data_IF_370554274498
#
_entry.id   IF_370554274498
#
_cell.length_a   1.000
_cell.length_b   1.000
_cell.length_c   1.000
_cell.angle_alpha   90.00
_cell.angle_beta   90.00
_cell.angle_gamma   90.00
#
_symmetry.space_group_name_H-M   'P 1'
#
loop_
_entity.id
_entity.type
_entity.pdbx_description
1 polymer ?
#
# COMPACT_ATOMS: atom_id res chain seq x y z
N UNK A 1 -5.82 -1.25 -3.68
CA UNK A 1 -4.68 -0.31 -4.03
C UNK A 1 -3.90 -1.32 -5.14
N UNK A 2 -3.54 -0.53 -6.10
CA UNK A 2 -2.83 -1.42 -7.11
C UNK A 2 -1.57 -0.52 -7.77
N UNK A 3 -0.56 -1.95 -7.64
CA UNK A 3 0.89 -1.27 -8.17
C UNK A 3 1.29 -2.11 -9.40
N UNK A 4 1.66 -1.62 -10.47
CA UNK A 4 2.14 -2.13 -11.63
C UNK A 4 3.01 -2.58 -11.87
N UNK A 5 3.04 -3.81 -12.49
CA UNK A 5 4.34 -4.63 -12.77
C UNK A 5 4.28 -4.49 -14.72
N UNK A 6 5.56 -4.43 -14.72
CA UNK A 6 5.94 -4.49 -15.98
C UNK A 6 6.62 -6.18 -16.20
N UNK A 7 6.14 -6.90 -16.74
CA UNK A 7 6.86 -7.98 -16.84
C UNK A 7 7.67 -8.31 -18.47
N UNK A 8 8.99 -8.69 -18.38
CA UNK A 8 9.88 -9.05 -19.24
C UNK A 8 9.98 -10.63 -19.45
N UNK A 9 10.20 -10.69 -20.31
CA UNK A 9 10.28 -12.17 -21.03
C UNK A 9 11.90 -12.59 -21.37
N UNK A 10 11.88 -13.58 -20.47
CA UNK A 10 13.64 -14.24 -21.15
C UNK A 10 13.79 -16.07 -21.14
N UNK A 11 15.05 -15.88 -21.78
CA UNK A 11 14.96 -17.34 -22.56
C UNK A 11 14.72 -18.97 -21.78
N UNK A 12 14.39 -18.47 -20.77
CA UNK A 12 14.16 -19.80 -19.45
C UNK A 12 12.76 -18.93 -18.76
N UNK A 13 12.31 -18.07 -18.92
CA UNK A 13 11.59 -17.89 -17.64
C UNK A 13 11.43 -16.29 -18.24
N UNK A 14 10.42 -15.85 -17.30
CA UNK A 14 9.58 -14.39 -16.98
C UNK A 14 10.46 -14.02 -15.82
N UNK A 15 10.37 -12.04 -15.84
CA UNK A 15 10.81 -11.56 -14.55
C UNK A 15 9.89 -10.50 -14.89
N UNK A 16 9.06 -9.62 -13.32
CA UNK A 16 8.63 -8.69 -13.08
C UNK A 16 9.52 -7.50 -12.01
N UNK A 17 9.20 -6.04 -12.59
CA UNK A 17 9.27 -5.41 -11.81
C UNK A 17 8.04 -4.54 -11.38
N UNK A 18 7.97 -3.74 -10.16
CA UNK A 18 7.24 -2.62 -9.91
C UNK A 18 7.52 -1.21 -10.49
N UNK A 19 6.73 -0.75 -10.96
CA UNK A 19 6.94 0.56 -11.61
C UNK A 19 7.26 1.97 -10.66
N UNK A 20 6.40 1.41 -9.86
CA UNK A 20 6.56 2.53 -8.26
C UNK A 20 7.39 2.56 -7.55
N UNK A 21 7.76 0.80 -6.89
CA UNK A 21 8.83 0.45 -6.25
C UNK A 21 10.25 0.54 -6.53
N UNK A 22 11.70 0.88 -6.64
CA UNK A 22 12.37 0.62 -6.68
C UNK A 22 12.99 -0.81 -6.18
N UNK A 23 13.29 -1.75 -6.92
CA UNK A 23 13.90 -2.81 -6.36
C UNK A 23 12.99 -4.12 -5.64
N UNK A 24 11.57 -3.68 -6.01
CA UNK A 24 10.76 -4.46 -6.06
C UNK A 24 10.60 -5.29 -7.46
N UNK A 25 11.15 -5.96 -6.89
CA UNK A 25 11.56 -7.38 -8.36
C UNK A 25 10.94 -9.25 -8.16
N UNK A 26 10.62 -9.61 -9.06
CA UNK A 26 10.55 -10.91 -8.69
C UNK A 26 10.70 -11.84 -10.53
N UNK A 27 11.11 -13.23 -10.52
CA UNK A 27 10.85 -13.76 -11.23
C UNK A 27 10.71 -15.00 -10.90
N UNK A 28 9.79 -15.75 -12.27
CA UNK A 28 9.32 -17.24 -12.14
C UNK A 28 9.57 -18.16 -13.59
N UNK A 29 9.60 -19.32 -13.44
CA UNK A 29 9.60 -20.07 -14.92
C UNK A 29 8.33 -20.01 -15.98
N UNK A 30 7.20 -19.85 -15.41
CA UNK A 30 6.18 -19.58 -15.60
C UNK A 30 5.47 -18.05 -15.60
N UNK A 31 4.32 -17.74 -16.23
CA UNK A 31 3.57 -16.36 -16.01
C UNK A 31 2.68 -16.75 -14.93
N UNK A 32 1.94 -17.67 -14.42
CA UNK A 32 1.34 -17.77 -13.75
C UNK A 32 2.00 -18.18 -12.13
N UNK A 33 3.11 -18.66 -11.91
CA UNK A 33 4.40 -18.21 -10.67
C UNK A 33 4.42 -17.15 -10.99
N UNK A 34 4.99 -16.41 -11.88
CA UNK A 34 4.88 -14.77 -11.82
C UNK A 34 4.21 -14.26 -11.39
N UNK A 35 3.13 -14.59 -11.61
CA UNK A 35 1.87 -13.63 -11.33
C UNK A 35 1.36 -13.32 -9.50
N UNK A 36 1.66 -15.32 -8.67
CA UNK A 36 1.66 -15.47 -7.42
C UNK A 36 3.02 -14.42 -7.02
N UNK A 37 4.20 -14.55 -7.36
CA UNK A 37 5.58 -13.90 -7.14
C UNK A 37 5.30 -12.62 -7.09
N UNK A 38 4.77 -11.79 -8.21
CA UNK A 38 4.26 -10.51 -7.98
C UNK A 38 3.78 -9.58 -6.67
N UNK A 39 2.51 -10.55 -6.24
CA UNK A 39 1.69 -10.27 -5.52
C UNK A 39 2.34 -11.01 -4.52
N UNK A 40 3.03 -11.54 -4.20
CA UNK A 40 4.26 -11.97 -2.61
C UNK A 40 5.18 -10.78 -2.71
N UNK A 41 5.42 -10.75 -3.27
CA UNK A 41 7.10 -9.55 -3.32
C UNK A 41 6.52 -8.18 -3.19
N UNK A 42 5.11 -8.09 -3.34
CA UNK A 42 5.22 -6.55 -3.58
C UNK A 42 4.53 -6.38 -1.85
N UNK A 43 3.45 -7.73 -1.59
CA UNK A 43 3.19 -7.36 -0.08
C UNK A 43 4.35 -7.51 0.84
N UNK A 44 5.55 -8.34 0.59
CA UNK A 44 6.23 -8.14 1.06
C UNK A 44 7.19 -6.61 1.27
N UNK A 45 8.09 -6.09 0.58
CA UNK A 45 8.38 -5.05 0.38
C UNK A 45 7.58 -4.09 1.07
N UNK A 46 6.10 -3.75 0.51
CA UNK A 46 5.36 -2.77 1.13
C UNK A 46 5.05 -2.55 2.75
N UNK A 47 5.50 -3.89 3.32
CA UNK A 47 5.10 -4.60 4.95
C UNK A 47 6.52 -4.66 5.62
N UNK A 48 7.61 -4.44 4.99
CA UNK A 48 9.35 -4.24 5.91
C UNK A 48 8.80 -3.07 6.91
N UNK A 49 9.43 -3.69 8.51
CA UNK A 49 9.61 -3.05 9.30
C UNK A 49 10.26 -1.65 8.94
N UNK A 50 9.76 -0.42 9.08
CA UNK A 50 10.58 0.41 8.59
C UNK A 50 11.98 0.90 9.71
N UNK A 51 12.89 1.23 9.03
CA UNK A 51 13.67 2.81 9.46
C UNK A 51 12.96 3.65 9.40
N UNK A 52 12.49 4.79 10.50
CA UNK A 52 11.45 5.85 10.33
C UNK A 52 11.69 6.86 8.92
N UNK A 53 12.10 6.68 7.85
CA UNK A 53 12.35 7.46 6.92
C UNK A 53 12.03 7.15 5.26
N UNK A 54 11.38 5.76 4.76
CA UNK A 54 10.92 4.95 3.88
C UNK A 54 9.69 5.55 3.43
N UNK A 55 9.07 6.71 2.86
CA UNK A 55 7.86 6.79 2.15
C UNK A 55 7.78 6.18 0.75
N UNK A 56 7.04 5.29 0.97
CA UNK A 56 6.85 4.54 0.12
C UNK A 56 5.80 5.15 -1.01
N UNK A 57 6.22 5.60 -2.34
CA UNK A 57 5.00 6.76 -3.00
C UNK A 57 3.93 5.80 -3.38
N UNK A 58 2.48 6.23 -3.40
CA UNK A 58 1.38 5.77 -3.84
C UNK A 58 1.17 5.35 -5.52
N UNK A 59 0.66 4.36 -5.50
CA UNK A 59 0.65 3.92 -6.86
C UNK A 59 0.00 4.88 -8.01
N UNK A 60 0.46 4.62 -9.17
CA UNK A 60 -0.07 5.85 -10.21
C UNK A 60 -1.30 5.63 -10.87
N UNK A 61 -2.50 6.54 -11.27
CA UNK A 61 -3.74 5.74 -11.06
C UNK A 61 -3.85 5.24 -12.71
N UNK A 62 -2.99 5.71 -13.64
CA UNK A 62 -3.07 5.51 -15.11
C UNK A 62 -1.95 4.86 -15.70
N UNK A 63 -1.74 4.06 -15.57
CA UNK A 63 -0.30 3.56 -16.29
C UNK A 63 -0.96 2.11 -16.91
N UNK A 64 -0.69 2.32 -18.51
CA UNK A 64 -1.61 1.39 -19.24
C UNK A 64 -0.11 1.19 -20.38
N UNK A 65 0.10 0.24 -21.12
CA UNK A 65 1.62 -0.04 -21.45
C UNK A 65 1.45 -1.81 -21.82
N UNK A 66 1.94 -2.19 -23.25
CA UNK A 66 2.44 -3.85 -23.45
C UNK A 66 3.04 -4.06 -21.98
N UNK A 67 2.35 -5.44 -21.72
CA UNK A 67 3.18 -5.94 -21.01
C UNK A 67 3.07 -5.32 -18.93
N UNK A 68 2.00 -4.62 -19.07
CA UNK A 68 1.97 -4.32 -17.61
C UNK A 68 0.75 -4.35 -16.93
N UNK A 69 0.88 -5.42 -15.60
CA UNK A 69 -0.18 -6.06 -15.36
C UNK A 69 -0.38 -5.10 -13.71
N UNK A 70 -1.64 -5.56 -13.35
CA UNK A 70 -2.56 -4.64 -12.03
C UNK A 70 -1.74 -5.58 -10.93
N UNK A 71 -0.82 -5.32 -9.89
CA UNK A 71 -0.87 -6.06 -8.83
C UNK A 71 -1.80 -5.46 -7.64
N UNK A 72 -2.56 -6.49 -6.71
CA UNK A 72 -3.28 -6.00 -5.52
C UNK A 72 -2.61 -5.58 -4.49
N UNK A 73 -2.54 -4.53 -3.28
CA UNK A 73 -2.17 -4.77 -2.35
C UNK A 73 -2.82 -5.26 -1.12
N UNK A 74 -2.67 -5.91 -0.56
CA UNK A 74 -2.88 -6.71 0.72
C UNK A 74 -4.11 -5.38 1.48
N UNK A 75 -5.10 -5.31 2.13
CA UNK A 75 -5.95 -4.64 2.77
C UNK A 75 -5.46 -3.78 3.24
N UNK A 76 -4.51 -4.19 4.44
CA UNK A 76 -4.18 -3.54 5.74
C UNK A 76 -3.26 -3.04 5.38
N UNK A 77 -2.18 -3.62 4.70
CA UNK A 77 -0.99 -2.67 4.07
C UNK A 77 -1.51 -1.38 3.45
N UNK A 78 -2.54 -1.77 2.00
CA UNK A 78 -3.10 -0.51 2.20
C UNK A 78 -3.60 0.12 2.91
N UNK A 79 -4.65 0.16 3.30
CA UNK A 79 -4.89 0.86 4.61
C UNK A 79 -4.22 1.47 5.14
N UNK A 80 -3.26 1.22 5.51
CA UNK A 80 -2.19 1.87 6.89
C UNK A 80 -0.86 2.70 5.79
N UNK A 81 -0.64 2.25 4.78
CA UNK A 81 0.32 2.73 4.03
C UNK A 81 -0.84 4.35 3.31
N UNK A 82 -2.07 3.90 3.11
CA UNK A 82 -3.18 5.21 2.46
C UNK A 82 -2.82 6.47 3.83
N UNK A 83 -3.21 6.03 4.92
CA UNK A 83 -3.23 6.78 6.36
C UNK A 83 -2.46 7.41 6.63
N UNK A 84 -1.12 6.95 6.25
CA UNK A 84 0.63 7.17 6.62
C UNK A 84 0.60 8.49 5.32
N UNK A 85 0.46 8.06 4.29
CA UNK A 85 0.44 8.94 3.30
C UNK A 85 -0.66 10.48 3.14
N UNK A 86 -1.40 10.02 3.60
CA UNK A 86 -2.57 11.43 4.24
C UNK A 86 -1.90 12.51 5.23
N UNK A 87 -2.04 11.44 6.29
CA UNK A 87 -1.24 12.10 7.34
C UNK A 87 -0.06 13.13 7.24
N UNK A 88 0.98 12.58 6.10
CA UNK A 88 2.44 13.08 5.65
C UNK A 88 1.92 14.14 4.87
N UNK A 89 1.07 13.88 3.74
CA UNK A 89 0.72 15.42 2.93
C UNK A 89 0.01 16.37 3.82
N UNK A 90 -0.73 16.38 4.67
CA UNK A 90 -1.56 17.04 5.30
C UNK A 90 0.29 17.60 6.60
N UNK A 91 1.18 17.32 6.74
CA UNK A 91 1.86 17.70 7.24
C UNK A 91 2.12 17.35 8.96
N UNK A 92 0.97 16.09 9.18
CA UNK A 92 1.02 15.66 10.87
C UNK A 92 2.22 14.69 11.05
N UNK A 93 2.09 14.93 12.74
CA UNK A 93 2.74 14.04 13.20
C UNK A 93 1.54 13.46 13.86
N UNK A 94 1.93 11.72 13.81
CA UNK A 94 1.11 10.26 15.18
C UNK A 94 0.30 10.90 16.00
N UNK A 95 1.07 11.92 16.44
CA UNK A 95 0.50 12.33 18.18
C UNK A 95 -0.85 13.28 17.35
N UNK A 96 -0.42 14.59 16.67
CA UNK A 96 -1.39 15.80 16.41
C UNK A 96 -2.53 14.85 15.86
N UNK A 97 -2.36 13.92 14.96
CA UNK A 97 -3.92 13.45 14.04
C UNK A 97 -4.46 12.26 14.90
N UNK A 98 -3.42 11.73 16.29
CA UNK A 98 -4.67 10.92 17.41
C UNK A 98 -4.93 11.63 18.11
N UNK A 99 -4.73 13.05 18.28
CA UNK A 99 -5.42 13.85 19.16
C UNK A 99 -6.68 14.46 18.41
N UNK A 100 -6.84 14.45 17.00
CA UNK A 100 -7.95 15.09 16.14
C UNK A 100 -8.86 13.69 16.10
N UNK A 101 -8.41 12.45 16.16
CA UNK A 101 -9.12 11.10 16.00
C UNK A 101 -10.13 11.13 17.29
N UNK A 102 -9.64 11.65 18.87
CA UNK A 102 -9.69 11.55 19.91
C UNK A 102 -9.20 9.92 20.61
N UNK A 103 -8.10 10.04 19.96
CA UNK A 103 -7.59 8.63 20.90
C UNK A 103 -6.71 9.26 22.05
N UNK A 104 -6.90 8.53 22.96
CA UNK A 104 -6.24 8.24 24.41
C UNK A 104 -4.44 8.85 24.53
N UNK A 105 -4.18 7.65 23.39
CA UNK A 105 -2.97 7.50 23.72
C UNK A 105 -2.52 7.16 21.94
N UNK A 106 -0.76 7.26 21.99
CA UNK A 106 0.04 7.46 20.74
C UNK A 106 -0.68 5.72 20.05
N UNK A 107 0.33 5.11 20.89
CA UNK A 107 0.08 3.93 20.28
C UNK A 107 -1.34 3.02 19.58
N UNK A 108 -2.50 3.75 20.00
CA UNK A 108 -4.04 3.33 19.66
C UNK A 108 -3.58 3.98 17.65
N UNK A 109 -2.84 5.06 17.56
CA UNK A 109 -2.87 5.65 16.50
C UNK A 109 -1.77 4.76 15.38
N UNK A 110 -1.22 4.10 16.18
CA UNK A 110 0.46 3.65 15.86
C UNK A 110 -0.56 2.06 15.25
N UNK A 111 -0.95 1.43 15.71
CA UNK A 111 -1.94 0.66 15.81
C UNK A 111 -2.42 0.84 13.62
N UNK A 112 -3.12 2.00 13.71
CA UNK A 112 -3.50 2.01 12.79
C UNK A 112 -2.53 2.34 10.94
N UNK A 113 -1.42 2.68 11.11
CA UNK A 113 -0.47 2.24 10.69
C UNK A 113 0.62 1.79 10.67
N UNK A 114 0.43 0.58 11.37
CA UNK A 114 0.81 -0.92 11.22
C UNK A 114 0.13 -1.81 10.41
N UNK A 115 0.33 -2.74 9.14
CA UNK A 115 -0.58 -3.38 8.54
C UNK A 115 -0.85 -4.84 9.65
N UNK A 116 0.29 -5.30 10.10
CA UNK A 116 -0.16 -6.35 11.02
C UNK A 116 -0.96 -6.19 11.99
N UNK A 117 -1.56 -4.93 12.69
CA UNK A 117 -2.52 -4.84 13.62
C UNK A 117 -3.44 -4.04 13.11
N UNK A 118 -3.83 -3.54 12.37
CA UNK A 118 -4.99 -2.54 11.68
C UNK A 118 -6.30 -3.47 11.79
N UNK A 119 -6.79 -2.48 12.31
CA UNK A 119 -8.28 -2.74 11.97
C UNK A 119 -9.21 -1.81 12.56
N UNK A 120 -9.13 -0.81 11.75
CA UNK A 120 -10.27 -0.04 11.88
C UNK A 120 -12.03 -0.25 12.03
N UNK A 121 -12.57 -0.04 13.24
CA UNK A 121 -14.21 0.28 13.34
C UNK A 121 -14.60 1.15 12.54
N UNK A 122 -15.52 0.99 11.55
CA UNK A 122 -16.50 1.99 10.76
C UNK A 122 -17.03 3.06 11.43
N UNK A 123 -17.14 3.46 12.53
CA UNK A 123 -16.71 4.91 13.30
C UNK A 123 -15.55 5.57 13.47
N UNK A 124 -14.31 4.56 13.15
CA UNK A 124 -12.98 5.00 12.74
C UNK A 124 -12.84 5.71 11.49
N UNK A 125 -13.34 4.62 10.30
CA UNK A 125 -13.23 5.00 9.02
C UNK A 125 -13.69 6.49 8.75
N UNK A 126 -15.09 6.52 9.41
CA UNK A 126 -15.75 7.75 9.67
C UNK A 126 -15.37 8.95 9.65
N UNK A 127 -14.70 9.11 10.97
CA UNK A 127 -14.06 9.78 12.00
C UNK A 127 -12.30 10.40 10.68
N UNK A 128 -11.96 9.53 10.29
CA UNK A 128 -10.46 9.58 9.71
C UNK A 128 -11.14 9.93 7.68
N UNK A 129 -12.25 9.72 7.53
CA UNK A 129 -13.16 10.93 6.40
C UNK A 129 -13.46 11.94 6.58
N UNK A 130 -13.89 12.21 8.11
CA UNK A 130 -14.16 13.56 8.65
C UNK A 130 -13.05 14.76 8.40
N UNK A 131 -11.68 14.01 8.29
CA UNK A 131 -10.66 14.52 9.06
C UNK A 131 -9.65 14.67 7.41
N UNK A 132 -10.11 13.89 6.81
CA UNK A 132 -9.44 13.34 5.13
C UNK A 132 -10.44 12.83 4.68
N UNK A 133 -11.35 14.03 3.55
CA UNK A 133 -12.24 14.17 3.01
C UNK A 133 -11.98 12.93 1.82
N UNK A 134 -10.73 13.41 0.97
CA UNK A 134 -10.02 12.57 0.19
C UNK A 134 -9.52 11.28 0.06
N UNK A 135 -10.11 11.01 1.94
CA UNK A 135 -9.54 9.19 1.81
C UNK A 135 -10.70 8.34 1.39
N UNK A 136 -10.70 7.84 0.07
CA UNK A 136 -11.71 6.57 -0.29
C UNK A 136 -11.17 5.29 0.07
N UNK A 137 -12.31 4.34 0.89
CA UNK A 137 -12.36 3.29 1.33
C UNK A 137 -12.20 2.46 0.13
N UNK A 138 -12.65 2.55 -1.68
CA UNK A 138 -13.01 2.22 -2.37
C UNK A 138 -11.22 1.57 -2.65
N UNK A 139 -10.27 2.51 -2.60
CA UNK A 139 -8.85 2.82 -3.14
C UNK A 139 -8.55 1.53 -2.30
N UNK A 140 -8.56 1.17 -1.08
CA UNK A 140 -8.05 -0.06 -0.09
C UNK A 140 -9.03 -1.20 -0.95
N UNK A 141 -10.21 -1.38 -0.81
CA UNK A 141 -10.81 -2.32 -1.67
C UNK A 141 -11.03 -2.97 -2.69
N UNK A 142 -10.73 -2.20 -3.84
CA UNK A 142 -11.24 -1.94 -5.40
C UNK A 142 -11.02 -3.39 -5.94
N UNK A 143 -11.55 -4.64 -6.08
CA UNK A 143 -11.60 -5.84 -7.01
C UNK A 143 -11.73 -4.87 -8.28
N UNK A 144 -10.74 -4.67 -9.30
CA UNK A 144 -11.33 -4.97 -11.01
C UNK A 144 -11.68 -6.51 -11.21
#
# INVERSE_FOLDING_TARGET
MYYHFKIHREKNGYWAQCIELKGCVTQANNLDELRKNMYEVLNLYLNEPEPTTKNFPLPKKNIKGKNIVKVMVDPNIAFSLYLKHLRLKHKLTQKQIAQMLGMKNLYSYQRLELPKKVNPSLAMIGKIKTIFPEFKIDDIFSKK
#
